data_IF_651968626192
#
_entry.id   IF_651968626192
#
_cell.length_a   1.000
_cell.length_b   1.000
_cell.length_c   1.000
_cell.angle_alpha   90.00
_cell.angle_beta   90.00
_cell.angle_gamma   90.00
#
_symmetry.space_group_name_H-M   'P 1'
#
loop_
_entity.id
_entity.type
_entity.pdbx_description
1 polymer ?
#
# COMPACT_ATOMS: atom_id res chain seq x y z
N UNK A 1 -16.17 34.97 -65.38
CA UNK A 1 -14.96 35.92 -64.39
C UNK A 1 -15.65 35.45 -63.12
N UNK A 2 -14.59 34.86 -62.19
CA UNK A 2 -14.09 35.61 -61.20
C UNK A 2 -15.04 36.07 -59.86
N UNK A 3 -15.18 35.70 -58.48
CA UNK A 3 -13.94 34.23 -57.60
C UNK A 3 -15.36 34.41 -55.99
N UNK A 4 -15.22 33.00 -55.85
CA UNK A 4 -14.96 32.85 -54.62
C UNK A 4 -15.45 33.52 -53.65
N UNK A 5 -16.73 32.71 -52.12
CA UNK A 5 -16.86 32.84 -51.25
C UNK A 5 -16.05 33.16 -50.18
N UNK A 6 -17.11 33.66 -49.01
CA UNK A 6 -16.34 32.90 -47.67
C UNK A 6 -17.79 32.95 -46.30
N UNK A 7 -18.13 31.81 -46.11
CA UNK A 7 -18.62 31.85 -45.05
C UNK A 7 -17.82 32.09 -43.91
N UNK A 8 -18.79 33.14 -42.82
CA UNK A 8 -17.82 33.57 -41.83
C UNK A 8 -18.08 32.30 -40.62
N UNK A 9 -17.72 31.17 -40.09
CA UNK A 9 -17.44 30.55 -39.20
C UNK A 9 -16.59 31.16 -38.07
N UNK A 10 -17.80 32.10 -37.28
CA UNK A 10 -17.59 32.27 -35.74
C UNK A 10 -16.57 31.19 -34.90
N UNK A 11 -15.76 30.34 -34.36
CA UNK A 11 -14.97 29.85 -33.76
C UNK A 11 -14.95 30.22 -32.53
N UNK A 12 -15.44 30.13 -31.42
CA UNK A 12 -15.46 30.56 -30.31
C UNK A 12 -14.42 29.47 -29.53
N UNK A 13 -12.96 30.17 -29.67
CA UNK A 13 -12.01 29.85 -28.97
C UNK A 13 -12.23 29.30 -27.32
N UNK A 14 -12.78 28.77 -26.75
CA UNK A 14 -12.73 28.42 -24.83
C UNK A 14 -10.80 28.35 -24.61
N UNK A 15 -10.49 29.16 -23.85
CA UNK A 15 -9.27 29.05 -23.33
C UNK A 15 -9.06 27.45 -22.38
N UNK A 16 -8.53 26.12 -22.96
CA UNK A 16 -8.15 25.45 -21.90
C UNK A 16 -7.34 25.47 -21.28
N UNK A 17 -7.56 26.01 -19.62
CA UNK A 17 -6.50 26.35 -18.80
C UNK A 17 -5.81 24.96 -18.34
N UNK A 18 -4.93 24.83 -18.68
CA UNK A 18 -4.28 23.60 -18.40
C UNK A 18 -4.21 23.74 -16.65
N UNK A 19 -4.86 22.86 -15.96
CA UNK A 19 -4.38 22.63 -14.53
C UNK A 19 -3.03 21.86 -14.06
N UNK A 20 -2.09 22.40 -14.24
CA UNK A 20 -0.86 22.09 -13.84
C UNK A 20 -1.18 21.81 -12.59
N UNK A 21 -1.27 20.46 -12.05
CA UNK A 21 -1.43 20.18 -10.77
C UNK A 21 0.27 19.86 -10.67
N UNK A 22 0.75 20.63 -9.71
CA UNK A 22 2.35 20.55 -9.44
C UNK A 22 1.39 19.14 -8.11
N UNK A 23 2.44 18.35 -8.52
CA UNK A 23 2.51 17.04 -7.46
C UNK A 23 3.24 17.92 -6.24
N UNK A 24 2.19 18.20 -5.17
CA UNK A 24 3.16 18.56 -3.43
C UNK A 24 3.65 17.29 -3.32
N UNK A 25 4.73 16.86 -3.39
CA UNK A 25 5.39 15.96 -2.49
C UNK A 25 5.22 16.84 -0.89
N UNK A 26 4.13 16.60 -0.33
CA UNK A 26 4.27 16.75 1.19
C UNK A 26 5.68 15.78 2.02
N UNK A 27 6.20 16.34 2.46
CA UNK A 27 7.73 15.23 3.01
C UNK A 27 6.72 14.71 4.19
N UNK A 28 6.04 13.74 3.88
CA UNK A 28 5.92 12.47 5.33
C UNK A 28 6.67 12.39 5.72
N UNK A 29 6.53 13.01 7.33
CA UNK A 29 8.00 12.77 8.04
C UNK A 29 8.32 11.08 8.03
N UNK A 30 9.53 11.33 7.82
CA UNK A 30 10.48 9.76 7.53
C UNK A 30 9.88 9.30 8.63
N UNK A 31 8.71 8.76 8.65
CA UNK A 31 8.00 7.65 10.36
C UNK A 31 9.23 6.59 9.87
N UNK A 32 10.35 6.10 11.02
CA UNK A 32 11.28 5.21 10.71
C UNK A 32 10.64 4.11 10.50
N UNK A 33 10.93 3.22 9.48
CA UNK A 33 10.51 1.88 8.87
C UNK A 33 10.62 0.78 10.00
N UNK A 34 9.60 0.16 10.73
CA UNK A 34 9.58 -0.67 11.55
C UNK A 34 9.27 -1.71 10.93
N UNK A 35 8.48 -2.06 10.00
CA UNK A 35 7.93 -3.21 9.33
C UNK A 35 8.86 -3.24 7.99
N UNK A 36 8.62 -4.88 7.47
CA UNK A 36 9.01 -4.56 6.08
C UNK A 36 8.28 -5.98 5.60
N UNK A 37 7.19 -5.74 4.56
CA UNK A 37 6.91 -7.00 3.68
C UNK A 37 8.26 -8.19 3.13
N UNK A 38 7.97 -8.74 3.31
CA UNK A 38 8.98 -10.35 2.76
C UNK A 38 8.15 -10.81 1.34
N UNK A 39 8.11 -11.83 0.86
CA UNK A 39 7.54 -12.72 0.23
C UNK A 39 5.96 -12.83 0.01
N UNK A 40 5.08 -12.73 -0.59
CA UNK A 40 3.76 -12.55 -0.43
C UNK A 40 3.55 -13.50 -1.73
N UNK A 41 2.22 -14.61 -1.83
CA UNK A 41 1.44 -15.16 -2.80
C UNK A 41 -0.12 -14.94 -2.44
N UNK A 42 -0.66 -15.13 -3.61
CA UNK A 42 -2.38 -14.70 -3.59
C UNK A 42 -2.68 -15.93 -4.49
N UNK A 43 -3.44 -17.37 -4.16
CA UNK A 43 -3.50 -18.06 -4.71
C UNK A 43 -5.08 -18.80 -3.95
N UNK A 44 -6.37 -18.76 -5.13
CA UNK A 44 -6.92 -19.68 -5.07
C UNK A 44 -8.18 -18.72 -3.50
N UNK A 45 -7.71 -17.76 -3.79
CA UNK A 45 -8.48 -16.14 -2.86
C UNK A 45 -7.74 -16.02 -1.28
N UNK A 46 -6.43 -17.55 -1.18
CA UNK A 46 -5.98 -17.32 -0.27
C UNK A 46 -4.30 -16.67 0.07
N UNK A 47 -4.66 -15.61 0.94
CA UNK A 47 -3.26 -14.02 0.52
C UNK A 47 -2.66 -14.98 1.92
N UNK A 48 -1.23 -14.99 1.69
CA UNK A 48 -0.08 -15.60 2.64
C UNK A 48 0.92 -15.03 2.28
N UNK A 49 2.25 -14.49 3.44
CA UNK A 49 3.41 -14.04 3.14
C UNK A 49 4.30 -13.75 4.42
N UNK A 50 5.34 -13.36 4.27
CA UNK A 50 5.80 -13.30 5.50
C UNK A 50 6.29 -11.49 5.60
N UNK A 51 5.92 -11.25 6.56
CA UNK A 51 6.77 -10.37 7.00
C UNK A 51 7.50 -10.42 8.10
N UNK A 52 9.02 -9.01 8.37
CA UNK A 52 9.64 -9.12 9.51
C UNK A 52 9.91 -7.81 9.64
N UNK A 53 10.06 -7.68 10.80
CA UNK A 53 10.40 -6.52 11.91
C UNK A 53 11.92 -6.35 12.49
N UNK A 54 12.61 -5.26 13.03
CA UNK A 54 13.34 -5.68 14.28
C UNK A 54 13.04 -6.42 15.37
N UNK A 55 13.73 -6.48 16.21
CA UNK A 55 13.14 -6.66 17.33
C UNK A 55 12.96 -5.89 18.16
N UNK A 56 11.73 -5.66 18.33
CA UNK A 56 11.26 -4.49 19.15
C UNK A 56 10.96 -4.77 21.22
N UNK A 57 11.07 -4.05 21.73
CA UNK A 57 10.92 -4.37 23.47
C UNK A 57 8.86 -3.85 23.10
N UNK A 58 8.12 -4.34 23.37
CA UNK A 58 6.69 -3.95 23.73
C UNK A 58 6.12 -4.30 25.40
N UNK A 59 7.50 -4.24 25.86
CA UNK A 59 6.99 -3.96 27.39
C UNK A 59 6.42 -5.33 27.38
N UNK A 60 5.31 -5.14 28.16
CA UNK A 60 4.03 -6.37 28.54
C UNK A 60 3.87 -7.13 27.47
N UNK A 61 3.68 -7.02 26.69
CA UNK A 61 3.24 -7.37 25.24
C UNK A 61 3.82 -8.16 24.47
N UNK A 62 4.19 -9.84 24.73
CA UNK A 62 4.63 -10.88 24.47
C UNK A 62 5.45 -10.14 23.26
N UNK A 63 4.68 -10.14 22.39
CA UNK A 63 4.87 -9.60 20.81
C UNK A 63 4.57 -8.19 20.12
N UNK A 64 5.09 -7.58 19.28
CA UNK A 64 3.90 -6.94 18.42
C UNK A 64 2.82 -7.04 17.81
N UNK A 65 1.73 -6.60 17.43
CA UNK A 65 0.82 -6.86 16.73
C UNK A 65 0.86 -6.47 15.22
N UNK A 66 0.66 -7.36 14.53
CA UNK A 66 0.92 -7.30 13.00
C UNK A 66 0.00 -7.49 12.21
N UNK A 67 -0.74 -6.60 11.53
CA UNK A 67 -1.50 -6.80 10.74
C UNK A 67 -1.92 -6.23 9.34
N UNK A 68 -2.18 -7.69 8.64
CA UNK A 68 -2.19 -6.88 6.47
C UNK A 68 -3.75 -6.83 6.47
N UNK A 69 -3.74 -5.32 6.11
CA UNK A 69 -5.37 -4.82 5.52
C UNK A 69 -4.32 -4.57 4.09
N UNK A 70 -5.88 -5.22 3.36
CA UNK A 70 -5.97 -5.37 2.53
C UNK A 70 -7.22 -4.63 1.28
N UNK A 71 -7.41 -4.71 -0.04
CA UNK A 71 -8.22 -4.43 -0.41
C UNK A 71 -8.41 -4.84 -1.67
N UNK A 72 -9.83 -4.65 -2.20
CA UNK A 72 -10.09 -5.42 -3.70
C UNK A 72 -10.58 -4.31 -4.16
N UNK A 73 -9.62 -4.04 -5.21
CA UNK A 73 -9.91 -2.50 -6.09
C UNK A 73 -9.31 -1.49 -4.93
N UNK A 74 -10.38 -1.04 -4.90
CA UNK A 74 -10.36 0.56 -4.31
C UNK A 74 -10.56 0.71 -2.76
N UNK A 75 -11.61 -0.87 -2.63
CA UNK A 75 -12.39 -0.78 -1.33
C UNK A 75 -11.81 -1.83 0.27
N UNK A 76 -11.14 -1.09 1.05
CA UNK A 76 -10.51 -1.52 2.02
C UNK A 76 -11.75 -2.33 3.01
N UNK A 77 -10.97 -3.72 3.15
CA UNK A 77 -11.44 -4.52 4.76
C UNK A 77 -11.34 -3.90 5.72
N UNK A 78 -12.51 -4.21 6.71
CA UNK A 78 -12.32 -4.09 7.79
C UNK A 78 -11.68 -4.94 8.90
N UNK A 79 -11.46 -5.81 8.65
CA UNK A 79 -10.61 -7.01 8.84
C UNK A 79 -9.51 -7.55 8.53
N UNK A 80 -8.25 -6.92 8.94
CA UNK A 80 -7.41 -7.22 8.61
C UNK A 80 -6.88 -9.11 8.67
N UNK A 81 -5.56 -9.39 7.81
CA UNK A 81 -5.39 -10.57 8.42
C UNK A 81 -4.27 -10.66 9.63
N UNK A 82 -3.96 -11.18 10.55
CA UNK A 82 -3.03 -11.04 11.46
C UNK A 82 -1.67 -11.73 11.28
N UNK A 83 -0.44 -11.64 11.35
CA UNK A 83 0.50 -12.23 11.24
C UNK A 83 1.00 -12.88 12.51
N UNK A 84 1.63 -14.30 12.19
CA UNK A 84 2.07 -14.53 13.78
C UNK A 84 3.63 -15.08 13.14
N UNK A 85 4.54 -14.98 14.81
CA UNK A 85 5.39 -15.17 14.24
C UNK A 85 6.28 -16.61 14.48
N UNK A 86 7.12 -15.99 13.70
CA UNK A 86 7.88 -17.87 12.68
C UNK A 86 8.74 -18.03 13.87
N UNK A 87 10.09 -17.18 13.39
CA UNK A 87 11.67 -17.58 13.53
C UNK A 87 12.58 -16.22 13.82
N UNK A 88 13.87 -16.17 13.78
CA UNK A 88 14.83 -15.05 14.04
C UNK A 88 15.54 -15.53 13.24
N UNK A 89 16.15 -14.21 12.30
CA UNK A 89 17.23 -14.22 11.65
C UNK A 89 18.78 -14.43 12.34
N UNK A 90 19.86 -14.38 11.82
CA UNK A 90 21.14 -14.21 12.43
C UNK A 90 21.02 -12.83 12.70
N UNK A 91 20.71 -11.72 12.22
CA UNK A 91 20.83 -10.62 12.47
C UNK A 91 19.52 -9.92 13.89
N UNK A 92 18.92 -11.22 14.18
CA UNK A 92 17.98 -10.77 14.62
C UNK A 92 16.59 -10.21 15.23
N UNK A 93 16.32 -10.32 13.42
CA UNK A 93 15.37 -9.73 12.85
C UNK A 93 14.30 -10.86 12.97
N UNK A 94 12.80 -10.57 13.36
CA UNK A 94 11.67 -11.28 13.61
C UNK A 94 11.06 -11.42 12.98
N UNK A 95 10.44 -12.56 12.04
CA UNK A 95 9.67 -13.14 10.98
C UNK A 95 8.33 -13.48 11.52
N UNK A 96 7.35 -13.40 10.14
CA UNK A 96 6.15 -13.33 10.73
C UNK A 96 5.54 -14.15 9.64
N UNK A 97 4.70 -14.87 9.55
CA UNK A 97 3.90 -15.15 8.74
C UNK A 97 2.37 -14.79 8.50
N UNK A 98 1.50 -14.62 7.77
CA UNK A 98 0.45 -14.21 7.58
C UNK A 98 -0.10 -15.47 6.53
N UNK A 99 -1.58 -16.02 6.77
CA UNK A 99 -2.31 -16.73 6.00
C UNK A 99 -3.78 -16.51 6.36
N UNK A 100 -4.37 -15.89 5.17
CA UNK A 100 -5.63 -15.56 5.39
C UNK A 100 -6.74 -15.04 3.93
N UNK A 101 -8.17 -15.36 4.14
CA UNK A 101 -9.06 -15.25 2.92
C UNK A 101 -8.83 -14.01 2.34
N UNK A 102 -8.22 -13.40 1.31
CA UNK A 102 -8.57 -11.94 0.94
C UNK A 102 -9.22 -12.42 -0.72
N UNK A 103 -10.40 -12.54 -0.68
CA UNK A 103 -11.11 -13.21 -2.35
C UNK A 103 -10.96 -11.59 -3.30
N UNK A 104 -10.18 -11.37 -4.07
CA UNK A 104 -10.17 -10.73 -5.23
C UNK A 104 -8.65 -9.33 -4.78
N UNK A 105 -8.53 -9.80 -3.23
CA UNK A 105 -7.47 -8.45 -3.26
C UNK A 105 -6.20 -7.95 -4.23
N UNK A 106 -6.49 -6.86 -4.43
CA UNK A 106 -5.26 -6.29 -5.44
C UNK A 106 -4.81 -5.36 -4.44
N UNK A 107 -4.55 -4.66 -3.52
CA UNK A 107 -3.34 -4.01 -2.66
C UNK A 107 -3.44 -4.23 -1.91
N UNK A 108 -2.38 -3.65 -0.53
CA UNK A 108 -2.49 -4.21 1.07
C UNK A 108 -1.35 -3.27 1.29
N UNK A 109 -1.23 -2.93 2.46
CA UNK A 109 -0.37 -2.87 3.35
C UNK A 109 0.33 -3.57 4.49
N UNK A 110 0.60 -3.13 5.06
CA UNK A 110 1.04 -3.95 6.54
C UNK A 110 1.19 -2.97 7.90
N UNK A 111 0.69 -2.95 8.96
CA UNK A 111 0.43 -2.26 10.32
C UNK A 111 1.49 -2.89 11.20
N UNK A 112 2.41 -2.38 11.88
CA UNK A 112 3.07 -3.16 13.14
C UNK A 112 2.46 -2.05 14.19
N UNK A 113 1.73 -2.88 15.29
CA UNK A 113 1.77 -2.07 16.71
C UNK A 113 2.39 -2.31 18.02
N UNK A 114 3.45 -1.53 18.72
CA UNK A 114 3.80 -1.88 19.32
C UNK A 114 3.83 -1.14 20.63
N UNK A 115 2.90 -1.27 21.67
CA UNK A 115 2.68 -0.74 22.80
C UNK A 115 1.97 0.83 22.40
N UNK A 116 2.55 2.06 21.94
CA UNK A 116 1.78 3.35 21.77
C UNK A 116 2.51 3.72 20.07
N UNK A 117 3.40 2.85 19.85
CA UNK A 117 4.15 3.10 18.75
C UNK A 117 3.54 2.19 17.40
N UNK A 118 3.13 2.87 16.52
CA UNK A 118 2.76 2.18 15.20
C UNK A 118 3.33 2.54 13.83
N UNK A 119 3.86 1.22 13.48
CA UNK A 119 4.67 1.86 12.43
C UNK A 119 3.64 0.89 10.94
N UNK A 120 4.41 1.92 9.69
CA UNK A 120 3.07 1.48 8.86
C UNK A 120 4.21 0.77 7.33
N UNK A 121 4.23 -0.46 6.70
CA UNK A 121 5.00 -0.78 5.24
C UNK A 121 3.81 -0.46 4.09
N UNK A 122 3.85 0.75 3.62
CA UNK A 122 2.55 0.71 2.43
C UNK A 122 3.64 0.51 0.83
N UNK A 123 4.69 -0.14 1.25
CA UNK A 123 5.56 -0.62 0.11
C UNK A 123 6.09 0.70 -0.65
N UNK A 124 5.66 0.91 -2.21
CA UNK A 124 5.51 1.82 -2.97
C UNK A 124 5.18 3.23 -2.73
N UNK A 125 5.10 3.89 -1.50
CA UNK A 125 4.49 4.86 -1.19
C UNK A 125 3.06 5.50 -1.41
N UNK A 126 2.39 4.24 -2.05
CA UNK A 126 0.97 4.10 -2.18
C UNK A 126 0.35 3.16 -1.40
N UNK A 127 0.91 1.41 -1.81
CA UNK A 127 0.30 0.47 -1.43
C UNK A 127 1.49 -0.77 -2.07
N UNK A 128 1.90 -2.06 -1.83
CA UNK A 128 1.76 -2.90 -2.10
C UNK A 128 0.49 -3.60 -3.67
N UNK A 129 0.90 -3.66 -4.40
CA UNK A 129 -0.02 -3.79 -5.75
C UNK A 129 0.06 -5.83 -6.19
N UNK A 130 -0.70 -6.05 -5.37
CA UNK A 130 -1.15 -7.81 -5.95
C UNK A 130 -0.91 -8.14 -7.67
N UNK A 131 -0.05 -8.67 -8.27
CA UNK A 131 0.00 -9.07 -9.24
C UNK A 131 -0.07 -10.70 -9.57
N UNK A 132 -1.63 -10.79 -9.92
CA UNK A 132 -2.56 -11.79 -10.17
C UNK A 132 -1.57 -12.46 -11.22
N UNK A 133 -0.91 -13.94 -10.78
CA UNK A 133 -0.43 -14.83 -11.90
C UNK A 133 -1.01 -16.17 -12.32
#
# INVERSE_FOLDING_TARGET
>A
MKFISLAALCAIVLPFTTVSAREVKLPWPTQPKGVWVGRYNLENNNFSGEVWSRQMNCGNVPQPLIEVFWAKGEEWQETPIDAKRSWFDRQGNVWYNFNGLAPGATQFYVKLTCLDSVFYDPGNFVNYQIELV
#
